data_IF_561174371107
#
_entry.id   IF_561174371107
#
_cell.length_a   1.000
_cell.length_b   1.000
_cell.length_c   1.000
_cell.angle_alpha   90.00
_cell.angle_beta   90.00
_cell.angle_gamma   90.00
#
_symmetry.space_group_name_H-M   'P 1'
#
loop_
_entity.id
_entity.type
_entity.pdbx_description
1 polymer ?
#
# COMPACT_ATOMS: atom_id res chain seq x y z
N UNK A 1 22.54 -69.36 14.41
CA UNK A 1 22.83 -68.72 15.33
C UNK A 1 22.25 -66.93 15.00
N UNK A 2 22.17 -66.60 16.17
CA UNK A 2 22.09 -64.93 16.48
C UNK A 2 22.16 -64.13 15.25
N UNK A 3 21.37 -62.90 15.31
CA UNK A 3 20.57 -62.37 16.49
C UNK A 3 19.74 -61.07 15.55
N UNK A 4 18.60 -60.95 16.30
CA UNK A 4 17.30 -58.98 16.07
C UNK A 4 18.64 -58.43 15.67
N UNK A 5 17.10 -57.14 15.31
CA UNK A 5 17.04 -56.11 14.96
C UNK A 5 15.63 -55.85 14.78
N UNK A 6 14.89 -55.57 15.70
CA UNK A 6 13.22 -54.89 15.09
C UNK A 6 13.74 -53.20 15.73
N UNK A 7 13.71 -52.16 14.76
CA UNK A 7 13.73 -50.71 14.85
C UNK A 7 12.66 -50.23 13.86
N UNK A 8 11.74 -49.80 14.24
CA UNK A 8 10.48 -49.15 13.85
C UNK A 8 10.83 -47.58 13.15
N UNK A 9 11.31 -47.53 12.32
CA UNK A 9 11.59 -46.21 11.36
C UNK A 9 9.98 -45.22 11.46
N UNK A 10 10.06 -44.48 12.33
CA UNK A 10 9.45 -43.20 12.86
C UNK A 10 8.71 -42.44 11.26
N UNK A 11 7.62 -42.76 11.66
CA UNK A 11 6.67 -42.18 10.61
C UNK A 11 5.86 -41.28 11.11
N UNK A 12 6.32 -40.22 12.10
CA UNK A 12 4.83 -39.24 12.67
C UNK A 12 6.43 -37.99 12.60
N UNK A 13 5.60 -36.85 12.49
CA UNK A 13 6.47 -35.44 12.21
C UNK A 13 7.59 -35.55 11.49
N UNK A 14 7.69 -35.37 10.78
CA UNK A 14 7.99 -33.58 9.50
C UNK A 14 6.50 -33.25 9.07
N UNK A 15 5.79 -32.37 9.80
CA UNK A 15 5.48 -31.34 10.06
C UNK A 15 5.81 -30.43 9.11
N UNK A 16 5.93 -30.14 7.48
CA UNK A 16 6.10 -29.15 7.00
C UNK A 16 6.47 -27.65 7.60
N UNK A 17 7.33 -27.95 7.85
CA UNK A 17 8.12 -26.30 8.26
C UNK A 17 7.98 -25.66 6.61
N UNK A 18 6.42 -25.23 6.17
CA UNK A 18 6.92 -24.30 5.44
C UNK A 18 7.26 -23.14 5.90
N UNK A 19 8.54 -23.35 5.80
CA UNK A 19 9.15 -21.95 5.74
C UNK A 19 8.30 -20.70 4.73
N UNK A 20 7.48 -20.33 4.97
CA UNK A 20 6.83 -19.37 4.16
C UNK A 20 8.11 -18.33 4.51
N UNK A 21 9.63 -18.55 3.92
CA UNK A 21 10.15 -17.25 4.02
C UNK A 21 9.37 -15.92 3.60
N UNK A 22 8.84 -14.96 4.84
CA UNK A 22 8.25 -13.89 4.11
C UNK A 22 9.44 -13.14 3.14
N UNK A 23 8.81 -13.16 1.99
CA UNK A 23 9.85 -12.40 1.04
C UNK A 23 10.02 -11.35 1.57
N UNK A 24 11.13 -10.74 2.09
CA UNK A 24 11.95 -9.54 2.45
C UNK A 24 12.57 -9.01 1.15
N UNK A 25 11.74 -8.86 0.10
CA UNK A 25 11.93 -7.72 -1.13
C UNK A 25 11.69 -6.94 -0.67
N UNK A 26 11.90 -5.70 -0.14
CA UNK A 26 12.13 -4.37 0.53
C UNK A 26 11.14 -3.69 -0.61
N UNK A 27 8.97 -3.55 0.59
CA UNK A 27 8.70 -3.06 0.25
C UNK A 27 8.91 -1.40 -0.59
N UNK A 28 8.06 -1.42 -1.69
CA UNK A 28 8.30 -0.16 -2.38
C UNK A 28 7.09 0.86 -1.91
N UNK A 29 7.11 1.96 -1.67
CA UNK A 29 6.25 2.97 -1.17
C UNK A 29 5.57 3.57 -2.37
N UNK A 30 4.35 3.75 -2.30
CA UNK A 30 3.35 3.84 -3.59
C UNK A 30 2.30 5.28 -2.92
N UNK A 31 1.85 6.11 -3.54
CA UNK A 31 0.69 6.48 -3.64
C UNK A 31 -0.25 5.92 -4.64
N UNK A 32 -1.39 5.91 -4.78
CA UNK A 32 -2.42 5.75 -5.77
C UNK A 32 -3.24 7.06 -5.61
N UNK A 33 -3.84 7.38 -6.73
CA UNK A 33 -4.67 8.06 -6.97
C UNK A 33 -6.34 7.93 -7.61
N UNK A 34 -7.09 7.89 -7.18
CA UNK A 34 -8.31 8.18 -7.90
C UNK A 34 -9.77 9.32 -8.19
N UNK A 35 -9.75 9.20 -8.93
CA UNK A 35 -10.52 10.39 -9.27
C UNK A 35 -12.23 10.22 -9.25
N UNK A 36 -12.99 10.70 -9.13
CA UNK A 36 -13.76 10.33 -9.10
C UNK A 36 -14.85 12.04 -9.49
N UNK A 37 -16.17 12.00 -9.86
CA UNK A 37 -16.97 12.96 -10.32
C UNK A 37 -17.00 13.95 -8.72
N UNK A 38 -17.00 15.06 -8.91
CA UNK A 38 -16.99 15.83 -7.95
C UNK A 38 -18.55 15.92 -6.77
N UNK A 39 -18.07 16.23 -6.20
CA UNK A 39 -19.45 15.82 -4.75
C UNK A 39 -20.43 14.35 -4.86
N UNK A 40 -19.76 13.54 -5.65
CA UNK A 40 -19.44 12.57 -5.86
C UNK A 40 -19.05 10.89 -4.57
N UNK A 41 -18.32 11.34 -4.23
CA UNK A 41 -17.12 10.69 -3.14
C UNK A 41 -17.69 11.12 -1.51
N UNK A 42 -18.02 10.38 -0.97
CA UNK A 42 -17.98 10.80 0.52
C UNK A 42 -17.30 9.70 1.28
N UNK A 43 -16.46 10.40 2.30
CA UNK A 43 -15.33 9.59 3.31
C UNK A 43 -15.37 8.59 4.19
N UNK A 44 -16.93 7.98 4.44
CA UNK A 44 -17.62 7.05 5.20
C UNK A 44 -17.62 5.87 3.89
N UNK A 45 -17.93 6.44 2.51
CA UNK A 45 -17.94 5.42 1.32
C UNK A 45 -16.50 5.05 1.52
N UNK A 46 -15.73 5.28 1.14
CA UNK A 46 -14.20 5.57 0.71
C UNK A 46 -13.73 4.42 2.14
N UNK A 47 -13.75 5.25 3.70
CA UNK A 47 -13.58 4.31 4.57
C UNK A 47 -14.33 3.14 4.40
N UNK A 48 -15.16 2.60 3.74
CA UNK A 48 -16.14 0.85 3.78
C UNK A 48 -15.18 0.30 3.03
N UNK A 49 -15.00 1.22 1.64
CA UNK A 49 -14.19 0.30 0.05
C UNK A 49 -12.57 0.23 1.47
N UNK A 50 -12.00 0.66 1.57
CA UNK A 50 -10.53 0.97 2.61
C UNK A 50 -10.72 -0.37 3.44
N UNK A 51 -11.47 -0.80 3.63
CA UNK A 51 -11.71 -1.68 4.64
C UNK A 51 -11.70 -3.39 3.76
N UNK A 52 -12.16 -3.29 2.59
CA UNK A 52 -11.97 -4.19 1.57
C UNK A 52 -11.08 -4.29 1.38
N UNK A 53 -10.02 -3.25 0.97
CA UNK A 53 -8.83 -3.54 0.37
C UNK A 53 -8.14 -4.29 1.35
N UNK A 54 -8.29 -3.25 2.86
CA UNK A 54 -7.55 -4.20 4.07
C UNK A 54 -7.96 -6.25 3.80
N UNK A 55 -8.56 -6.19 3.65
CA UNK A 55 -9.33 -7.64 3.95
C UNK A 55 -8.70 -8.34 2.87
N UNK A 56 -7.91 -7.50 1.88
CA UNK A 56 -7.45 -8.61 0.80
C UNK A 56 -5.78 -8.40 0.40
N UNK A 57 -5.67 -6.83 0.80
CA UNK A 57 -3.91 -6.81 1.13
C UNK A 57 -3.09 -7.55 1.12
N UNK A 58 -3.24 -8.56 1.91
CA UNK A 58 -2.40 -9.52 2.44
C UNK A 58 -2.20 -10.72 1.32
N UNK A 59 -3.54 -11.35 0.36
CA UNK A 59 -3.30 -11.92 -0.99
C UNK A 59 -2.12 -11.50 -1.67
N UNK A 60 -2.15 -10.47 -2.06
CA UNK A 60 -0.74 -9.52 -3.30
C UNK A 60 0.41 -8.52 -2.47
N UNK A 61 0.79 -9.17 -1.15
CA UNK A 61 1.70 -8.55 -0.70
C UNK A 61 1.23 -7.11 -0.92
N UNK A 62 0.65 -6.74 -0.35
CA UNK A 62 0.40 -4.80 0.01
C UNK A 62 -0.20 -4.60 1.22
N UNK A 63 0.72 -3.68 1.27
CA UNK A 63 0.02 -3.04 3.14
C UNK A 63 -0.32 -1.39 2.65
N UNK A 64 -1.44 -1.15 2.73
CA UNK A 64 -2.32 0.05 2.99
C UNK A 64 -2.26 0.60 4.03
N UNK A 65 -1.50 1.83 4.13
CA UNK A 65 -1.09 2.79 5.53
C UNK A 65 -2.11 3.63 6.02
N UNK A 66 -2.50 4.78 4.91
CA UNK A 66 -3.10 6.09 5.34
C UNK A 66 -3.97 6.14 3.68
N UNK A 67 -5.02 7.27 4.06
CA UNK A 67 -5.55 7.59 2.76
C UNK A 67 -6.37 8.86 3.58
N UNK A 68 -6.53 9.88 2.58
CA UNK A 68 -6.94 10.78 2.56
C UNK A 68 -8.44 11.66 1.05
N UNK A 69 -9.13 12.04 1.66
CA UNK A 69 -10.11 12.68 0.73
C UNK A 69 -10.20 13.80 0.27
N UNK A 70 -10.78 14.21 -0.74
CA UNK A 70 -11.47 15.34 -0.69
C UNK A 70 -12.79 15.42 -1.62
N UNK A 71 -13.28 15.35 -0.44
CA UNK A 71 -14.91 14.97 -1.51
C UNK A 71 -15.46 16.00 -2.16
N UNK A 72 -14.84 16.91 -1.88
CA UNK A 72 -15.11 18.49 -2.97
C UNK A 72 -15.05 18.26 -4.51
N UNK A 73 -13.93 17.73 -4.55
CA UNK A 73 -13.41 17.57 -6.17
C UNK A 73 -13.51 16.16 -6.65
N UNK A 74 -13.58 15.22 -5.24
CA UNK A 74 -13.86 13.59 -6.05
C UNK A 74 -12.48 13.00 -5.82
N UNK A 75 -11.59 13.42 -5.03
CA UNK A 75 -10.00 12.91 -5.41
C UNK A 75 -9.76 12.17 -3.65
N UNK A 76 -9.09 10.88 -4.11
CA UNK A 76 -8.77 10.15 -2.79
C UNK A 76 -7.20 9.74 -3.41
N UNK A 77 -6.31 9.79 -2.02
CA UNK A 77 -5.08 9.01 -2.11
C UNK A 77 -4.79 8.21 -0.86
N UNK A 78 -4.36 7.36 -1.54
CA UNK A 78 -3.68 6.10 -0.84
C UNK A 78 -2.44 5.95 -0.98
N UNK A 79 -1.74 5.90 0.59
CA UNK A 79 -0.17 5.71 0.79
C UNK A 79 -0.33 4.03 1.32
N UNK A 80 0.25 3.11 0.58
CA UNK A 80 0.27 1.70 0.50
C UNK A 80 2.06 1.47 0.08
N UNK A 81 2.37 0.68 0.72
CA UNK A 81 3.65 -0.49 0.23
C UNK A 81 3.28 -1.60 -0.21
N UNK A 82 4.10 -1.72 -1.33
CA UNK A 82 4.25 -3.03 -2.25
C UNK A 82 5.00 -3.29 -2.98
N UNK A 83 5.42 -4.66 -3.99
CA UNK A 83 6.58 -5.34 -4.62
C UNK A 83 7.13 -4.42 -5.98
N UNK A 84 5.35 -4.33 -6.33
CA UNK A 84 5.18 -3.51 -7.73
C UNK A 84 3.69 -3.07 -7.76
N UNK A 85 3.61 -2.09 -8.70
CA UNK A 85 2.02 -0.97 -8.66
C UNK A 85 1.25 -2.58 -8.92
N UNK A 86 1.49 -3.29 -9.66
CA UNK A 86 0.58 -4.04 -10.33
C UNK A 86 -0.28 -5.06 -9.16
N UNK A 87 0.43 -5.10 -8.02
CA UNK A 87 -0.30 -5.84 -6.96
C UNK A 87 -0.85 -5.14 -6.08
N UNK A 88 -1.19 -3.59 -6.00
CA UNK A 88 -2.17 -2.54 -5.80
C UNK A 88 -3.33 -2.86 -6.46
N UNK A 89 -2.99 -2.21 -8.12
CA UNK A 89 -4.07 -2.17 -8.62
C UNK A 89 -5.09 -3.90 -8.52
N UNK A 90 -4.22 -5.08 -8.34
CA UNK A 90 -4.86 -6.00 -8.02
C UNK A 90 -5.58 -6.53 -6.45
N UNK A 91 -5.23 -5.55 -5.93
CA UNK A 91 -5.75 -5.94 -4.38
C UNK A 91 -7.42 -5.04 -4.57
N UNK A 92 -7.37 -3.70 -5.26
CA UNK A 92 -8.28 -2.85 -5.37
C UNK A 92 -9.22 -3.76 -6.39
N UNK A 93 -9.11 -4.11 -7.62
CA UNK A 93 -9.85 -5.17 -8.33
C UNK A 93 -10.29 -5.67 -7.38
N UNK A 94 -10.09 -6.71 -6.68
CA UNK A 94 -10.62 -7.91 -5.65
C UNK A 94 -11.38 -7.03 -4.69
N UNK A 95 -10.95 -6.12 -4.10
CA UNK A 95 -11.89 -5.98 -2.80
C UNK A 95 -13.34 -4.87 -3.53
N UNK A 96 -13.14 -4.42 -4.77
CA UNK A 96 -14.42 -3.66 -5.00
C UNK A 96 -14.12 -2.68 -6.38
N UNK A 97 -13.16 -2.98 -6.83
CA UNK A 97 -13.13 -2.86 -8.71
C UNK A 97 -13.28 -1.53 -9.00
N UNK A 98 -12.45 -0.89 -7.96
CA UNK A 98 -12.81 0.84 -8.27
C UNK A 98 -11.09 0.82 -8.26
N UNK A 99 -10.80 1.27 -9.65
CA UNK A 99 -8.85 1.12 -10.04
C UNK A 99 -8.79 2.36 -9.67
N UNK A 100 -7.36 2.86 -9.23
CA UNK A 100 -6.74 3.72 -9.58
C UNK A 100 -6.56 4.62 -11.01
N UNK A 101 -6.66 5.65 -10.96
CA UNK A 101 -5.98 6.70 -11.99
C UNK A 101 -4.54 6.65 -12.24
N UNK A 102 -4.20 6.54 -10.99
CA UNK A 102 -2.67 6.87 -11.33
C UNK A 102 -1.80 5.42 -9.99
N UNK A 103 -1.02 5.52 -10.12
CA UNK A 103 0.31 4.96 -9.16
C UNK A 103 1.21 5.18 -9.43
N UNK A 104 2.01 6.20 -8.12
CA UNK A 104 2.96 6.83 -8.14
C UNK A 104 4.40 6.36 -7.02
N UNK A 105 5.14 5.49 -7.62
CA UNK A 105 6.06 5.30 -7.05
C UNK A 105 6.86 6.31 -6.02
N UNK A 106 6.73 6.32 -4.78
CA UNK A 106 7.56 7.54 -4.27
C UNK A 106 8.44 7.46 -3.17
N UNK A 107 9.25 8.30 -3.01
CA UNK A 107 10.67 7.68 -1.99
C UNK A 107 10.05 8.95 -0.62
N UNK A 108 9.55 8.35 0.70
CA UNK A 108 9.83 8.65 1.90
C UNK A 108 10.40 10.32 2.36
N UNK A 109 10.46 10.86 2.81
CA UNK A 109 11.47 11.83 3.41
C UNK A 109 11.42 12.25 4.90
N UNK A 110 11.90 12.39 5.61
CA UNK A 110 11.75 12.97 6.87
C UNK A 110 10.21 13.72 7.47
N UNK A 111 9.36 12.74 8.29
CA UNK A 111 8.53 13.33 8.73
C UNK A 111 8.37 14.45 9.75
N UNK A 112 7.41 15.13 9.35
CA UNK A 112 7.61 16.72 10.34
C UNK A 112 6.34 16.06 11.41
N UNK A 113 6.60 16.87 12.84
CA UNK A 113 5.65 16.59 13.88
C UNK A 113 4.15 16.63 13.54
N UNK A 114 3.21 15.92 13.49
CA UNK A 114 2.18 16.09 13.74
C UNK A 114 1.75 17.27 14.72
N UNK A 115 1.01 18.09 14.29
CA UNK A 115 0.89 19.22 16.15
C UNK A 115 -1.22 18.43 16.16
N UNK A 116 -1.41 18.18 17.03
CA UNK A 116 -2.94 18.22 17.12
C UNK A 116 -3.75 19.03 17.08
N UNK A 117 -4.86 19.07 16.81
CA UNK A 117 -6.23 19.66 16.16
C UNK A 117 -6.03 20.67 15.12
N UNK A 118 -4.82 20.70 14.30
CA UNK A 118 -4.70 21.29 13.21
C UNK A 118 -5.21 20.74 12.12
N UNK A 119 -5.71 21.42 11.09
CA UNK A 119 -6.32 21.07 9.96
C UNK A 119 -4.62 20.83 9.01
N UNK A 120 -4.98 19.31 8.60
CA UNK A 120 -3.85 19.19 7.19
C UNK A 120 -4.99 19.68 5.90
N UNK A 121 -3.56 19.93 4.93
CA UNK A 121 -4.26 20.05 3.69
C UNK A 121 -2.84 19.16 2.54
N UNK A 122 -3.63 18.32 2.18
CA UNK A 122 -2.51 18.00 0.84
C UNK A 122 -2.20 18.99 -0.16
N UNK A 123 -0.89 19.12 -0.16
CA UNK A 123 -0.37 20.11 -0.87
C UNK A 123 0.46 19.69 -2.26
N UNK A 124 -0.08 19.48 -3.59
CA UNK A 124 0.60 18.87 -4.59
C UNK A 124 1.27 20.03 -5.40
N UNK A 125 2.42 19.87 -6.27
CA UNK A 125 3.27 20.42 -6.96
C UNK A 125 4.04 20.12 -8.31
N UNK A 126 3.55 20.83 -9.35
CA UNK A 126 3.72 20.01 -10.34
C UNK A 126 4.86 20.64 -11.41
N UNK A 127 5.74 20.11 -11.35
CA UNK A 127 7.16 20.80 -11.98
C UNK A 127 7.62 20.02 -13.35
N UNK A 128 6.39 19.28 -14.24
CA UNK A 128 6.74 18.54 -15.37
C UNK A 128 8.03 17.52 -15.26
N UNK A 129 8.10 16.61 -16.37
CA UNK A 129 8.90 15.43 -16.20
C UNK A 129 10.29 16.10 -16.65
N UNK A 130 11.06 15.62 -15.83
CA UNK A 130 12.61 15.71 -15.49
C UNK A 130 13.14 15.65 -14.36
N UNK A 131 14.47 16.43 -14.71
CA UNK A 131 15.56 16.58 -13.26
C UNK A 131 15.12 18.05 -12.45
N UNK A 132 13.79 18.12 -11.61
CA UNK A 132 13.31 18.87 -10.49
C UNK A 132 15.11 19.02 -10.00
N UNK A 133 15.28 20.55 -10.09
CA UNK A 133 16.57 20.83 -8.95
C UNK A 133 15.91 21.19 -7.34
N UNK A 134 16.94 21.06 -6.51
CA UNK A 134 16.50 21.87 -5.15
C UNK A 134 16.04 23.20 -5.39
N UNK A 135 16.37 24.29 -6.38
CA UNK A 135 16.03 25.62 -6.20
C UNK A 135 14.52 25.27 -7.07
N UNK A 136 13.88 24.93 -8.03
CA UNK A 136 12.76 24.42 -8.50
C UNK A 136 11.58 24.18 -7.29
N UNK A 137 11.92 23.28 -6.36
CA UNK A 137 11.40 23.20 -5.20
C UNK A 137 11.54 24.33 -4.05
N UNK A 138 12.40 25.41 -4.05
CA UNK A 138 12.50 26.42 -3.08
C UNK A 138 11.33 27.20 -3.44
N UNK A 139 11.41 27.81 -5.02
CA UNK A 139 10.59 28.58 -5.37
C UNK A 139 9.19 28.54 -5.08
N UNK A 140 8.62 26.82 -5.09
CA UNK A 140 7.08 26.72 -4.84
C UNK A 140 6.60 26.56 -3.59
N UNK A 141 7.48 27.39 -2.39
CA UNK A 141 7.12 27.26 -1.04
C UNK A 141 7.50 29.27 -0.70
N UNK A 142 7.70 29.78 -1.60
CA UNK A 142 7.67 31.38 -1.27
C UNK A 142 6.88 32.02 -1.31
#
# INVERSE_FOLDING_TARGET
MKQFIFLITLSLLYCVKANAQADTAHSNRYIDIHVMQPGKVKFADVATAHKKDLAVQRKFNVDFLKYWVDEKNGIIYCLSTAPDSGRIRKTHQEAHGLLPTDILKVTEGMAGQEKARKRYFIDVHEFGAGNVKAADVAIAHE
#
